data_IF_165749268904
#
_entry.id   IF_165749268904
#
_cell.length_a   1.000
_cell.length_b   1.000
_cell.length_c   1.000
_cell.angle_alpha   90.00
_cell.angle_beta   90.00
_cell.angle_gamma   90.00
#
_symmetry.space_group_name_H-M   'P 1'
#
loop_
_entity.id
_entity.type
_entity.pdbx_description
1 polymer ?
#
# COMPACT_ATOMS: atom_id res chain seq x y z
N UNK A 1 1.94 3.49 11.82
CA UNK A 1 2.96 4.51 10.77
C UNK A 1 4.14 4.84 11.14
N UNK A 2 5.07 4.13 10.59
CA UNK A 2 6.39 4.68 10.83
C UNK A 2 6.61 6.61 9.95
N UNK A 3 7.96 6.62 10.75
CA UNK A 3 8.49 8.10 10.45
C UNK A 3 8.90 8.34 9.03
N UNK A 4 8.25 9.52 8.90
CA UNK A 4 8.70 9.87 7.10
C UNK A 4 7.83 8.94 6.49
N UNK A 5 7.00 8.21 6.63
CA UNK A 5 5.90 7.32 5.55
C UNK A 5 4.78 8.64 4.85
N UNK A 6 4.65 8.30 3.88
CA UNK A 6 3.23 9.58 3.65
C UNK A 6 2.11 8.23 3.29
N UNK A 7 1.20 8.59 3.94
CA UNK A 7 -0.36 7.99 3.70
C UNK A 7 -0.84 9.29 3.01
N UNK A 8 -1.67 8.85 1.87
CA UNK A 8 -2.73 10.25 1.04
C UNK A 8 -4.04 9.71 0.47
N UNK A 9 -4.86 9.51 1.08
CA UNK A 9 -6.18 9.19 0.28
C UNK A 9 -6.28 7.35 0.57
N UNK A 10 -6.10 7.25 1.68
CA UNK A 10 -6.23 6.02 1.47
C UNK A 10 -6.92 5.49 2.98
N UNK A 11 -7.41 4.11 3.29
CA UNK A 11 -8.31 3.37 3.86
C UNK A 11 -7.03 2.52 4.29
N UNK A 12 -6.72 2.32 5.93
CA UNK A 12 -6.19 1.26 6.08
C UNK A 12 -6.85 0.76 7.47
N UNK A 13 -6.53 -0.62 7.04
CA UNK A 13 -7.70 -1.45 8.04
C UNK A 13 -6.63 -1.92 9.36
N UNK A 14 -7.13 -2.41 10.12
CA UNK A 14 -6.56 -2.96 11.52
C UNK A 14 -5.43 -3.31 11.40
N UNK A 15 -4.35 -3.45 11.82
CA UNK A 15 -2.89 -4.05 12.27
C UNK A 15 -2.28 -3.58 10.90
N UNK A 16 -2.23 -2.52 10.06
CA UNK A 16 -1.53 -2.13 8.97
C UNK A 16 -0.31 -1.73 9.54
N UNK A 17 0.92 -1.86 8.72
CA UNK A 17 1.84 -1.68 9.65
C UNK A 17 3.25 -1.02 8.05
N UNK A 18 3.21 0.71 8.20
CA UNK A 18 3.48 1.54 7.21
C UNK A 18 5.10 1.59 7.58
N UNK A 19 6.19 1.27 6.67
CA UNK A 19 7.42 1.68 7.27
C UNK A 19 8.02 2.95 6.47
N UNK A 20 9.16 2.89 7.15
CA UNK A 20 9.87 4.35 7.18
C UNK A 20 9.91 4.50 5.68
N UNK A 21 9.24 5.82 5.11
CA UNK A 21 9.73 6.67 3.59
C UNK A 21 9.09 5.80 2.70
N UNK A 22 8.39 4.43 3.49
CA UNK A 22 7.13 4.39 2.17
C UNK A 22 6.29 5.17 2.19
N UNK A 23 5.45 4.95 0.54
CA UNK A 23 3.92 5.99 0.19
C UNK A 23 3.57 5.22 0.10
N UNK A 24 2.10 5.56 0.68
CA UNK A 24 0.63 4.76 0.22
C UNK A 24 -0.37 6.17 -0.42
N UNK A 25 -0.56 5.76 -1.74
CA UNK A 25 -1.22 6.92 -2.23
C UNK A 25 -2.93 6.08 -2.64
N UNK A 26 -3.75 6.65 -2.16
CA UNK A 26 -5.06 6.34 -2.97
C UNK A 26 -5.44 4.51 -2.92
N UNK A 27 -5.11 3.96 -1.73
CA UNK A 27 -5.10 2.78 -1.43
C UNK A 27 -5.78 1.99 -0.33
N UNK A 28 -6.54 1.28 -0.86
CA UNK A 28 -6.93 0.00 0.58
C UNK A 28 -5.84 -1.26 0.74
N UNK A 29 -5.90 -0.78 1.99
CA UNK A 29 -4.61 -1.66 2.73
C UNK A 29 -5.62 -2.38 3.60
N UNK A 30 -5.81 -4.19 3.57
CA UNK A 30 -6.96 -5.07 4.22
C UNK A 30 -5.95 -5.44 5.72
N UNK A 31 -6.24 -5.98 6.43
CA UNK A 31 -5.91 -6.28 7.58
C UNK A 31 -4.58 -6.64 7.49
N UNK A 32 -3.49 -6.54 8.80
CA UNK A 32 -2.44 -7.26 8.15
C UNK A 32 -1.74 -7.19 7.15
N UNK A 33 -2.05 -5.80 6.91
CA UNK A 33 -0.68 -5.78 5.31
C UNK A 33 0.31 -4.89 6.20
N UNK A 34 1.52 -5.22 5.60
CA UNK A 34 2.58 -5.15 5.84
C UNK A 34 3.19 -4.16 4.55
N UNK A 35 3.64 -2.73 4.81
CA UNK A 35 4.41 -1.70 3.78
C UNK A 35 5.59 -1.67 4.25
N UNK A 36 7.31 -2.50 3.68
CA UNK A 36 7.99 -1.90 4.46
C UNK A 36 8.74 -0.91 4.04
N UNK A 37 10.05 -0.28 4.28
CA UNK A 37 10.35 0.78 4.39
C UNK A 37 10.81 0.92 3.02
N UNK A 38 10.57 1.91 2.63
CA UNK A 38 11.12 2.67 1.05
C UNK A 38 10.31 2.22 0.17
N UNK A 39 8.76 1.45 0.28
CA UNK A 39 7.83 0.52 -0.62
C UNK A 39 7.13 1.94 -0.75
N UNK A 40 6.51 1.68 -2.18
CA UNK A 40 5.52 2.41 -3.14
C UNK A 40 4.31 1.63 -2.91
N UNK A 41 3.28 1.94 -2.54
CA UNK A 41 1.75 1.39 -3.30
C UNK A 41 0.71 2.68 -4.08
N UNK A 42 -0.06 2.33 -5.07
CA UNK A 42 -0.58 3.31 -4.70
C UNK A 42 0.07 4.44 -6.30
N UNK A 43 1.36 4.31 -5.88
CA UNK A 43 2.27 5.62 -6.84
C UNK A 43 2.46 4.56 -8.28
N UNK A 44 2.47 3.35 -8.95
CA UNK A 44 2.35 3.57 -9.84
C UNK A 44 1.79 2.02 -10.15
N UNK A 45 0.76 2.12 -10.99
CA UNK A 45 -0.21 1.39 -11.13
C UNK A 45 0.37 0.03 -11.86
N UNK A 46 1.35 0.23 -13.00
CA UNK A 46 1.70 -0.77 -13.61
C UNK A 46 2.57 -1.54 -13.17
N UNK A 47 3.18 -1.15 -11.54
CA UNK A 47 4.10 -1.76 -10.82
C UNK A 47 3.53 -2.41 -10.08
N UNK A 48 1.92 -1.95 -9.15
CA UNK A 48 1.22 -2.54 -8.45
C UNK A 48 0.47 -3.33 -9.12
N UNK A 49 0.39 -3.77 -10.95
CA UNK A 49 -0.47 -4.83 -11.12
C UNK A 49 0.72 -6.20 -11.54
N UNK A 50 2.11 -5.74 -11.34
CA UNK A 50 2.83 -6.64 -11.70
C UNK A 50 3.17 -7.21 -10.37
N UNK A 51 2.40 -7.11 -9.13
CA UNK A 51 3.10 -7.77 -8.16
C UNK A 51 1.70 -8.29 -7.44
N UNK A 52 0.36 -8.00 -8.28
CA UNK A 52 -0.14 -8.94 -8.22
C UNK A 52 -1.59 -8.45 -7.53
N UNK A 53 -1.11 -6.88 -6.98
CA UNK A 53 -2.46 -6.29 -6.78
C UNK A 53 -3.36 -5.98 -7.38
N UNK A 54 -5.00 -5.50 -7.00
CA UNK A 54 -6.13 -5.03 -7.91
C UNK A 54 -5.73 -3.68 -7.77
N UNK A 55 -5.78 -3.09 -9.17
CA UNK A 55 -6.12 -1.45 -9.15
C UNK A 55 -7.72 -1.06 -9.90
N UNK A 56 -8.18 -0.43 -9.08
CA UNK A 56 -9.62 -0.29 -9.56
C UNK A 56 -9.46 0.89 -10.66
N UNK A 57 -10.60 0.86 -11.94
CA UNK A 57 -10.49 2.10 -13.18
C UNK A 57 -10.32 3.67 -12.54
N UNK A 58 -10.90 3.61 -11.54
CA UNK A 58 -10.66 5.26 -10.59
C UNK A 58 -9.26 4.93 -10.23
N UNK A 59 -8.29 4.19 -10.63
CA UNK A 59 -6.97 4.45 -9.67
C UNK A 59 -6.58 4.22 -8.24
N UNK A 60 -7.68 3.15 -7.97
CA UNK A 60 -7.27 2.61 -6.41
C UNK A 60 -6.79 1.10 -6.52
N UNK A 61 -5.48 1.43 -5.78
CA UNK A 61 -4.71 0.11 -5.32
C UNK A 61 -5.63 -0.48 -4.35
N UNK A 62 -5.66 -2.16 -4.59
CA UNK A 62 -6.44 -2.53 -3.26
C UNK A 62 -5.21 -3.64 -3.17
N UNK A 63 -4.42 -3.77 -1.42
CA UNK A 63 -4.15 -5.10 -1.00
C UNK A 63 -4.62 -5.81 -0.13
N UNK A 64 -4.70 -7.02 -0.64
CA UNK A 64 -5.42 -8.18 0.10
C UNK A 64 -4.57 -8.24 1.66
N UNK A 65 -5.48 -9.19 2.39
CA UNK A 65 -5.27 -9.32 3.94
C UNK A 65 -3.86 -10.36 3.58
N UNK A 66 -3.11 -9.54 4.81
CA UNK A 66 -1.98 -10.51 5.68
C UNK A 66 -1.23 -10.39 4.53
N UNK A 67 -0.89 -9.43 3.48
CA UNK A 67 -0.09 -9.20 2.35
C UNK A 67 1.26 -8.35 2.76
N UNK A 68 2.67 -9.22 2.64
CA UNK A 68 3.64 -8.54 2.84
C UNK A 68 4.11 -7.73 1.50
N UNK A 69 3.65 -6.05 1.38
CA UNK A 69 3.99 -5.61 0.10
C UNK A 69 5.63 -5.69 -0.24
N UNK A 70 6.07 -6.48 -1.88
CA UNK A 70 7.28 -6.84 -2.15
C UNK A 70 7.45 -5.43 -2.76
N UNK A 71 8.95 -5.11 -2.97
CA UNK A 71 9.64 -4.21 -3.39
C UNK A 71 9.25 -3.94 -5.06
#
# INVERSE_FOLDING_TARGET
IERWARVDESILMNNVCIGSNATVHRAILDKNVIVPDGAQVGVDHEHDRARGFTVSPTGVTVVGKGITVPY
#
